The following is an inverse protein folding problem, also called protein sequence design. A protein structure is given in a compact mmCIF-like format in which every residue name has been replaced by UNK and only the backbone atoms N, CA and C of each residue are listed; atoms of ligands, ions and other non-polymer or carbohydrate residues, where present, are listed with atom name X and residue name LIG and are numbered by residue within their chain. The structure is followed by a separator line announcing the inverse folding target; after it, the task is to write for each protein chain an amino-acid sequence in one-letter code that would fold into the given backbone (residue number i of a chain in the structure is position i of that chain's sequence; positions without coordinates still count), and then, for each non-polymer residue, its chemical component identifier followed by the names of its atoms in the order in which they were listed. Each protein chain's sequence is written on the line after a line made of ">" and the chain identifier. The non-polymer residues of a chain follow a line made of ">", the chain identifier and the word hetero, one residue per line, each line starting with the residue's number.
data_IF_096552442906
#
_entry.id   IF_096552442906
#
_cell.length_a   1.000
_cell.length_b   1.000
_cell.length_c   1.000
_cell.angle_alpha   90.00
_cell.angle_beta   90.00
_cell.angle_gamma   90.00
#
_symmetry.space_group_name_H-M   'P 1'
#
loop_
_entity.id
_entity.type
_entity.pdbx_description
1 polymer ?
#
# COMPACT_ATOMS: atom_id res chain seq x y z
N UNK A 1 -20.17 19.97 10.92
CA UNK A 1 -19.65 19.23 10.73
C UNK A 1 -19.50 17.82 11.34
N UNK A 2 -20.21 16.97 11.31
CA UNK A 2 -19.53 15.41 11.73
C UNK A 2 -19.90 13.97 10.68
N UNK A 3 -18.35 13.96 10.27
CA UNK A 3 -18.48 12.85 9.32
C UNK A 3 -18.60 11.22 10.36
N UNK A 4 -19.59 10.14 9.77
CA UNK A 4 -19.83 9.74 9.91
C UNK A 4 -19.33 8.50 9.36
N UNK A 5 -18.67 6.96 9.60
CA UNK A 5 -18.12 6.08 8.41
C UNK A 5 -19.63 4.66 9.22
N UNK A 6 -20.14 4.15 8.26
CA UNK A 6 -20.76 2.69 8.14
C UNK A 6 -19.92 1.79 7.58
N UNK A 7 -19.16 1.01 8.47
CA UNK A 7 -18.31 -0.06 7.65
C UNK A 7 -18.85 -0.91 6.85
N UNK A 8 -20.00 -1.52 6.80
CA UNK A 8 -20.96 -2.15 6.09
C UNK A 8 -22.44 -1.88 6.45
N UNK A 9 -23.32 -2.83 5.11
CA UNK A 9 -24.45 -2.07 5.64
C UNK A 9 -25.15 -3.13 6.45
N UNK A 10 -26.11 -2.77 7.54
CA UNK A 10 -26.78 -2.97 8.53
C UNK A 10 -25.76 -2.60 9.84
N UNK A 11 -24.38 -2.13 9.90
CA UNK A 11 -24.23 -1.68 10.69
C UNK A 11 -24.38 -0.04 11.29
N UNK A 12 -24.06 0.31 12.29
CA UNK A 12 -25.16 1.81 13.17
C UNK A 12 -23.42 2.23 12.71
N UNK A 13 -24.11 3.80 12.11
CA UNK A 13 -22.76 4.53 11.53
C UNK A 13 -22.41 5.23 12.65
N UNK A 14 -21.05 5.21 13.19
CA UNK A 14 -20.09 5.15 14.30
C UNK A 14 -19.40 6.93 13.79
N UNK A 15 -18.90 7.93 14.79
CA UNK A 15 -17.81 8.89 14.24
C UNK A 15 -16.94 8.49 14.00
N UNK A 16 -16.28 8.44 12.88
CA UNK A 16 -14.87 8.48 12.30
C UNK A 16 -13.66 8.61 13.44
N UNK A 17 -14.04 9.38 14.30
CA UNK A 17 -12.63 9.57 15.34
C UNK A 17 -13.03 8.67 16.36
N UNK A 18 -14.19 8.13 16.32
CA UNK A 18 -14.26 6.92 17.80
C UNK A 18 -14.45 5.38 17.49
N UNK A 19 -14.52 5.32 16.07
CA UNK A 19 -15.10 4.03 15.54
C UNK A 19 -14.13 3.22 14.43
N UNK A 20 -13.20 3.46 13.55
CA UNK A 20 -12.75 3.35 12.86
C UNK A 20 -11.18 2.98 13.41
N UNK A 21 -10.27 1.77 12.77
CA UNK A 21 -9.21 1.06 12.91
C UNK A 21 -8.29 1.98 12.50
N UNK A 22 -6.92 2.22 12.22
CA UNK A 22 -6.10 2.92 11.73
C UNK A 22 -5.96 2.47 10.50
N UNK A 23 -6.52 1.53 9.86
CA UNK A 23 -6.60 0.98 8.53
C UNK A 23 -7.55 1.62 7.80
N UNK A 24 -8.40 1.62 8.55
CA UNK A 24 -10.10 2.48 8.11
C UNK A 24 -9.75 3.92 7.50
N UNK A 25 -9.40 4.10 9.31
CA UNK A 25 -9.43 6.04 9.21
C UNK A 25 -7.95 6.28 8.18
N UNK A 26 -6.89 5.52 7.40
CA UNK A 26 -6.03 5.61 6.15
C UNK A 26 -6.67 5.50 5.01
N UNK A 27 -7.46 4.55 4.67
CA UNK A 27 -8.55 3.98 3.76
C UNK A 27 -9.46 5.58 3.32
N UNK A 28 -10.10 5.40 4.16
CA UNK A 28 -11.43 6.62 4.29
C UNK A 28 -10.43 8.25 3.87
N UNK A 29 -9.02 8.77 4.28
CA UNK A 29 -8.12 9.33 4.36
C UNK A 29 -7.46 9.26 2.88
N UNK A 30 -7.50 8.23 2.66
CA UNK A 30 -6.95 7.77 0.68
C UNK A 30 -8.53 8.38 -0.15
N UNK A 31 -9.57 7.99 0.35
CA UNK A 31 -10.58 8.00 -0.49
C UNK A 31 -10.72 9.55 -0.86
N UNK A 32 -11.06 10.60 0.25
CA UNK A 32 -10.70 12.03 0.56
C UNK A 32 -9.66 12.56 -0.38
N UNK A 33 -8.74 12.37 0.16
CA UNK A 33 -7.37 12.75 -0.68
C UNK A 33 -7.15 12.60 -2.28
N UNK A 34 -7.75 11.52 -3.12
CA UNK A 34 -8.36 10.85 -4.43
C UNK A 34 -8.99 12.02 -5.01
N UNK A 35 -10.56 12.63 -3.94
CA UNK A 35 -11.08 13.22 -4.44
C UNK A 35 -11.05 14.83 -4.57
N UNK A 36 -10.10 15.55 -3.43
CA UNK A 36 -9.70 16.78 -3.31
C UNK A 36 -8.18 16.99 -3.51
N UNK A 37 -7.54 16.11 -4.69
CA UNK A 37 -6.32 16.26 -4.96
C UNK A 37 -6.11 17.47 -6.30
N UNK A 38 -7.05 17.49 -6.95
CA UNK A 38 -7.21 18.75 -7.70
C UNK A 38 -8.11 20.39 -7.35
N UNK A 39 -8.29 20.34 -5.72
CA UNK A 39 -8.79 21.36 -5.72
C UNK A 39 -7.15 22.19 -4.84
N UNK A 40 -7.06 21.31 -3.57
CA UNK A 40 -5.96 21.35 -3.22
C UNK A 40 -4.93 20.80 -2.85
N UNK A 41 -3.66 21.30 -3.75
CA UNK A 41 -2.81 20.02 -3.90
C UNK A 41 -2.07 19.94 -2.64
N UNK A 42 -1.92 18.92 -1.81
CA UNK A 42 -0.91 18.31 -0.53
C UNK A 42 0.15 17.84 -1.67
N UNK A 43 1.96 18.58 -1.27
CA UNK A 43 2.83 18.13 -2.51
C UNK A 43 3.17 16.55 -2.16
N UNK A 44 3.00 16.37 -0.60
CA UNK A 44 3.20 14.96 -0.17
C UNK A 44 2.07 14.08 1.17
N UNK A 45 2.11 12.81 0.52
CA UNK A 45 1.27 12.10 1.70
C UNK A 45 2.19 10.57 2.17
N UNK A 46 1.68 10.55 3.22
CA UNK A 46 2.46 9.19 4.13
C UNK A 46 1.24 8.49 4.33
N UNK A 47 1.39 7.22 3.65
CA UNK A 47 0.28 6.26 4.30
C UNK A 47 0.63 4.96 5.14
N UNK A 48 0.65 5.05 6.27
CA UNK A 48 0.93 3.48 7.28
C UNK A 48 -0.52 3.11 7.27
N UNK A 49 -0.40 1.69 7.25
CA UNK A 49 -1.67 1.21 7.81
C UNK A 49 -2.65 0.99 7.00
N UNK A 50 -2.57 1.37 5.79
CA UNK A 50 -3.92 1.48 4.74
C UNK A 50 -3.81 0.08 4.16
N UNK A 51 -2.73 -0.91 4.41
CA UNK A 51 -3.81 -2.23 3.48
C UNK A 51 -4.13 -3.16 4.94
N UNK A 52 -4.02 -2.96 5.91
CA UNK A 52 -4.52 -3.35 7.53
C UNK A 52 -5.97 -3.89 7.18
N UNK A 53 -6.14 -5.45 7.36
CA UNK A 53 -7.36 -6.14 7.01
C UNK A 53 -7.96 -6.50 6.04
N UNK A 54 -6.82 -5.86 4.79
CA UNK A 54 -7.39 -6.03 3.50
C UNK A 54 -6.65 -6.93 3.05
N UNK A 55 -7.05 -7.52 1.71
CA UNK A 55 -6.10 -9.02 0.68
C UNK A 55 -6.80 -8.71 -0.43
N UNK A 56 -6.61 -9.58 -1.72
CA UNK A 56 -6.98 -9.97 -2.87
C UNK A 56 -7.00 -8.42 -3.52
N UNK A 57 -8.80 -8.67 -4.11
CA UNK A 57 -8.75 -7.55 -4.86
C UNK A 57 -8.95 -5.77 -4.46
N UNK A 58 -9.06 -6.30 -2.97
CA UNK A 58 -9.37 -4.69 -2.34
C UNK A 58 -8.16 -4.21 -2.13
N UNK A 59 -6.90 -4.88 -1.72
CA UNK A 59 -5.67 -4.60 -1.95
C UNK A 59 -4.98 -4.23 -3.11
N UNK A 60 -5.71 -4.82 -4.30
CA UNK A 60 -5.45 -4.62 -5.60
C UNK A 60 -6.07 -2.62 -6.02
N UNK A 61 -7.22 -2.66 -5.67
CA UNK A 61 -7.69 -1.26 -5.67
C UNK A 61 -7.10 -0.41 -4.93
N UNK A 62 -6.94 -0.56 -3.81
CA UNK A 62 -5.78 0.22 -2.98
C UNK A 62 -4.49 1.01 -3.59
N UNK A 63 -3.96 -0.29 -4.46
CA UNK A 63 -2.75 0.01 -4.64
C UNK A 63 -3.07 1.14 -6.13
N UNK A 64 -4.27 0.78 -7.07
CA UNK A 64 -5.02 1.73 -7.97
C UNK A 64 -5.10 3.42 -7.54
N UNK A 65 -5.94 3.41 -6.35
CA UNK A 65 -6.05 4.64 -5.99
C UNK A 65 -4.72 5.61 -5.37
N UNK A 66 -3.86 4.92 -5.02
CA UNK A 66 -2.58 5.48 -4.40
C UNK A 66 -1.70 5.48 -5.99
N UNK A 67 -1.20 5.02 -7.28
CA UNK A 67 -0.92 4.95 -8.00
C UNK A 67 -1.79 6.68 -8.81
N UNK A 68 -3.07 6.59 -8.12
CA UNK A 68 -4.01 7.62 -8.90
C UNK A 68 -3.59 8.72 -8.84
N UNK A 69 -3.46 8.77 -7.07
CA UNK A 69 -3.12 9.80 -6.08
C UNK A 69 -1.31 10.56 -6.79
N UNK A 70 -0.92 9.51 -6.61
CA UNK A 70 0.85 9.73 -7.41
C UNK A 70 0.99 10.34 -8.43
N UNK A 71 0.09 10.83 -9.49
CA UNK A 71 0.05 11.26 -10.17
C UNK A 71 0.53 13.12 -10.27
N UNK A 72 0.16 13.28 -9.37
CA UNK A 72 0.23 14.60 -8.92
C UNK A 72 0.83 15.40 -7.56
N UNK A 73 1.36 14.32 -6.59
CA UNK A 73 2.04 14.31 -5.30
C UNK A 73 2.94 13.27 -5.21
N UNK A 74 3.02 13.49 -4.41
CA UNK A 74 4.55 12.29 -3.61
C UNK A 74 3.81 12.09 -2.81
N UNK A 75 3.96 10.10 -3.06
CA UNK A 75 3.04 9.17 -1.64
C UNK A 75 3.89 8.15 -1.32
N UNK A 76 4.44 8.19 -0.17
CA UNK A 76 4.92 7.51 0.59
C UNK A 76 3.84 6.22 1.30
N UNK A 77 4.34 5.01 0.87
CA UNK A 77 3.69 4.25 1.60
C UNK A 77 4.65 2.90 1.68
N UNK A 78 3.77 2.84 3.70
CA UNK A 78 4.47 1.87 4.24
C UNK A 78 3.64 0.44 3.96
N UNK A 79 3.80 -0.43 3.31
CA UNK A 79 3.05 -1.69 3.33
C UNK A 79 3.55 -3.37 3.16
N UNK A 80 3.13 -4.40 3.26
CA UNK A 80 3.61 -5.44 3.26
C UNK A 80 2.56 -6.27 2.02
N UNK A 81 1.38 -6.29 1.60
CA UNK A 81 0.92 -6.79 0.83
C UNK A 81 1.83 -6.51 -0.80
N UNK A 82 2.31 -7.60 -1.65
CA UNK A 82 2.61 -7.10 -3.17
C UNK A 82 1.35 -7.01 -3.77
N UNK A 83 0.54 -6.69 -3.54
CA UNK A 83 -0.93 -5.83 -3.98
C UNK A 83 -0.85 -4.63 -3.96
N UNK A 84 -0.36 -4.10 -3.15
CA UNK A 84 0.24 -2.34 -3.21
C UNK A 84 0.95 -2.22 -3.78
N UNK A 85 2.52 -3.20 -3.19
CA UNK A 85 3.22 -2.17 -3.71
C UNK A 85 3.61 -2.73 -4.83
N UNK A 86 2.98 -3.37 -5.88
CA UNK A 86 3.04 -3.33 -7.58
C UNK A 86 2.64 -2.18 -8.01
N UNK A 87 2.08 -1.34 -7.19
CA UNK A 87 1.96 -0.20 -8.27
C UNK A 87 2.68 1.20 -8.05
N UNK A 88 3.22 0.65 -6.79
CA UNK A 88 4.82 1.75 -6.30
C UNK A 88 5.53 2.26 -7.94
N UNK A 89 5.91 3.72 -8.46
CA UNK A 89 7.06 3.89 -8.91
C UNK A 89 8.74 3.65 -8.70
N UNK A 90 8.90 3.46 -7.54
CA UNK A 90 9.82 3.18 -6.50
C UNK A 90 9.58 2.41 -5.19
N UNK A 91 10.31 1.49 -4.93
CA UNK A 91 10.45 0.34 -4.28
C UNK A 91 11.19 0.36 -3.16
N UNK A 92 11.32 0.65 -2.04
CA UNK A 92 12.22 0.92 -1.31
C UNK A 92 11.76 -0.38 0.03
N UNK A 93 13.14 -1.41 -0.28
CA UNK A 93 13.11 -2.76 1.10
C UNK A 93 13.76 -1.57 2.31
N UNK A 94 12.96 -2.26 3.29
CA UNK A 94 13.16 -1.92 4.69
C UNK A 94 13.83 -3.35 5.19
N UNK A 95 15.23 -3.55 5.68
CA UNK A 95 15.45 -4.81 6.03
C UNK A 95 16.00 -4.35 7.25
N UNK A 96 15.86 -5.13 8.47
CA UNK A 96 16.46 -5.20 9.98
C UNK A 96 17.72 -6.32 10.04
N UNK A 97 18.59 -6.37 10.38
CA UNK A 97 20.03 -7.46 10.43
C UNK A 97 19.82 -6.96 11.91
N UNK A 98 20.10 -8.34 12.83
CA UNK A 98 20.02 -8.71 14.16
C UNK A 98 21.36 -9.25 13.81
N UNK A 99 22.19 -9.74 13.44
CA UNK A 99 23.83 -10.36 13.66
C UNK A 99 24.46 -9.71 14.54
N UNK A 100 24.96 -10.21 15.61
CA UNK A 100 25.91 -9.71 16.52
C UNK A 100 25.29 -8.52 17.61
N UNK A 101 23.79 -8.93 17.89
CA UNK A 101 23.60 -8.01 19.25
C UNK A 101 23.56 -7.06 19.02
N UNK A 102 23.46 -6.10 17.99
CA UNK A 102 23.00 -5.39 17.31
C UNK A 102 21.99 -4.85 16.33
N UNK A 103 20.68 -4.51 16.24
CA UNK A 103 19.63 -4.10 15.31
C UNK A 103 20.45 -2.83 14.18
N UNK A 104 20.54 -3.61 13.25
CA UNK A 104 20.82 -2.53 12.09
C UNK A 104 19.64 -2.44 11.01
N UNK A 105 18.85 -1.35 10.83
CA UNK A 105 18.30 -1.33 9.95
C UNK A 105 18.87 -0.23 8.26
N UNK A 106 18.44 -1.49 7.51
CA UNK A 106 19.00 -0.70 5.58
C UNK A 106 17.80 -0.20 5.04
N UNK A 107 17.72 0.23 4.33
CA UNK A 107 16.92 0.69 3.71
C UNK A 107 17.53 0.98 2.28
N UNK A 108 17.08 0.41 1.06
CA UNK A 108 17.97 0.25 -0.03
C UNK A 108 16.46 0.02 -1.58
N UNK A 109 17.14 0.50 -2.52
CA UNK A 109 15.87 0.84 -3.96
C UNK A 109 16.04 -0.73 -4.56
N UNK A 110 14.65 -1.18 -5.13
CA UNK A 110 14.73 -2.20 -5.57
C UNK A 110 14.51 -1.96 -7.06
N UNK A 111 14.53 -3.06 -8.38
CA UNK A 111 14.16 -2.78 -9.23
C UNK A 111 14.57 -4.12 -9.97
N UNK A 112 14.07 -4.36 -11.30
CA UNK A 112 14.47 -5.09 -11.95
C UNK A 112 13.88 -6.58 -11.57
N UNK A 113 14.73 -7.82 -11.71
CA UNK A 113 15.06 -9.28 -10.80
C UNK A 113 14.84 -8.60 -8.93
N UNK A 114 15.37 -7.78 -8.78
CA UNK A 114 15.50 -7.84 -7.18
C UNK A 114 14.09 -7.44 -6.77
N UNK A 115 13.32 -6.76 -7.50
CA UNK A 115 12.06 -6.17 -6.78
C UNK A 115 11.04 -7.06 -7.24
N UNK A 116 11.22 -8.02 -8.63
CA UNK A 116 10.86 -9.27 -8.44
C UNK A 116 10.95 -10.61 -7.70
N UNK A 117 11.97 -10.38 -7.37
CA UNK A 117 12.27 -11.40 -6.12
C UNK A 117 11.27 -11.43 -4.46
N UNK A 118 11.46 -9.76 -4.48
CA UNK A 118 10.99 -8.95 -3.41
C UNK A 118 9.14 -8.94 -2.93
N UNK A 119 8.54 -8.82 -4.57
CA UNK A 119 7.41 -9.33 -4.45
C UNK A 119 7.07 -10.53 -4.79
N UNK A 120 7.75 -12.08 -5.04
CA UNK A 120 7.32 -13.13 -5.06
C UNK A 120 7.57 -13.60 -3.27
N UNK A 121 8.64 -13.00 -2.60
CA UNK A 121 8.58 -13.16 -1.10
C UNK A 121 7.53 -12.36 -0.57
N UNK A 122 6.59 -11.53 -0.50
CA UNK A 122 5.18 -10.85 0.04
C UNK A 122 4.54 -11.60 -0.40
N UNK A 123 4.37 -11.77 -1.45
CA UNK A 123 3.14 -13.34 -1.75
C UNK A 123 3.14 -14.67 -1.18
N UNK A 124 4.64 -15.39 -0.84
CA UNK A 124 4.69 -16.93 -0.53
C UNK A 124 5.79 -16.76 0.37
N UNK A 125 6.17 -16.03 0.78
CA UNK A 125 7.26 -16.16 1.70
C UNK A 125 8.83 -15.93 1.28
N UNK A 126 8.56 -16.68 0.34
CA UNK A 126 10.47 -17.11 -0.54
C UNK A 126 10.03 -16.37 -1.63
N UNK A 127 11.45 -16.13 -2.28
CA UNK A 127 11.74 -15.39 -3.20
C UNK A 127 11.91 -16.12 -4.66
N UNK A 128 12.13 -17.14 -4.57
CA UNK A 128 12.68 -18.22 -5.56
C UNK A 128 11.23 -19.32 -5.88
N UNK A 129 10.09 -18.95 -5.24
CA UNK A 129 9.61 -20.44 -5.71
C UNK A 129 8.65 -19.44 -7.66
N UNK A 130 8.51 -20.49 -8.37
CA UNK A 130 8.45 -19.73 -9.63
C UNK A 130 6.74 -19.51 -9.82
N UNK A 131 6.17 -20.50 -9.00
CA UNK A 131 4.70 -19.48 -9.16
C UNK A 131 4.60 -18.21 -8.55
N UNK A 132 5.61 -17.66 -7.29
CA UNK A 132 5.55 -16.74 -6.89
C UNK A 132 5.86 -15.68 -7.80
N UNK A 133 6.93 -15.84 -8.87
CA UNK A 133 7.79 -14.97 -9.31
C UNK A 133 6.78 -14.76 -10.75
N UNK A 134 6.13 -15.44 -10.94
CA UNK A 134 4.93 -15.59 -12.52
C UNK A 134 3.74 -14.91 -11.79
N UNK A 135 3.86 -15.10 -10.49
CA UNK A 135 2.26 -14.05 -10.28
C UNK A 135 2.58 -12.77 -9.49
N UNK A 136 4.04 -12.58 -9.45
CA UNK A 136 4.69 -11.19 -8.83
C UNK A 136 4.33 -10.14 -10.31
N UNK A 137 5.55 -11.23 -11.40
CA UNK A 137 5.23 -10.60 -12.77
C UNK A 137 3.98 -10.11 -13.61
N UNK A 138 2.64 -11.07 -12.91
CA UNK A 138 1.42 -10.39 -13.19
C UNK A 138 1.34 -9.28 -12.62
N UNK A 139 1.33 -9.00 -11.14
CA UNK A 139 1.14 -7.56 -10.70
C UNK A 139 1.16 -6.99 -11.34
N UNK A 140 2.91 -6.85 -11.36
CA UNK A 140 3.58 -5.56 -11.85
C UNK A 140 3.09 -5.36 -12.99
N UNK A 141 2.82 -5.97 -13.84
CA UNK A 141 2.42 -5.51 -15.02
C UNK A 141 0.92 -4.72 -15.02
N UNK A 142 0.23 -4.89 -13.94
CA UNK A 142 -1.05 -3.76 -13.56
C UNK A 142 -0.74 -2.71 -13.68
N UNK A 143 0.15 -2.40 -13.09
CA UNK A 143 0.83 -0.75 -13.24
C UNK A 143 0.10 0.07 -14.42
N UNK A 144 -0.44 1.24 -14.44
CA UNK A 144 -0.13 1.94 -15.67
C UNK A 144 -1.70 0.90 -16.68
N UNK A 145 -1.99 -0.39 -16.60
CA UNK A 145 -2.84 -0.35 -17.31
C UNK A 145 -4.25 -0.06 -17.14
N UNK A 146 -5.25 0.52 -18.19
CA UNK A 146 -6.49 1.30 -17.84
C UNK A 146 -7.62 0.20 -17.13
#
# INVERSE_FOLDING_TARGET
>A
VQLLLRPHPGAEPRPIAKGASGGELSRVMLALEVVIAGVDPVPTFVFDEVDAGVGGAAAIEIGRRLERLARTSQVIVVTHLAQVAAFAGNHLLVAKDSAGGFTESSCRALDGDARLAEMARLLSGMSDSSSALEHAAELLALRGAK
#
